data_IF_456682104711
#
_entry.id   IF_456682104711
#
_cell.length_a   1.000
_cell.length_b   1.000
_cell.length_c   1.000
_cell.angle_alpha   90.00
_cell.angle_beta   90.00
_cell.angle_gamma   90.00
#
_symmetry.space_group_name_H-M   'P 1'
#
loop_
_entity.id
_entity.type
_entity.pdbx_description
1 polymer ?
#
# COMPACT_ATOMS: atom_id res chain seq x y z
N UNK A 1 -7.99 14.73 24.33
CA UNK A 1 -6.63 14.20 23.20
C UNK A 1 -6.82 14.87 22.43
N UNK A 2 -5.38 15.39 22.12
CA UNK A 2 -4.50 16.68 20.81
C UNK A 2 -5.07 16.06 19.90
N UNK A 3 -5.93 16.48 18.78
CA UNK A 3 -5.71 16.25 17.35
C UNK A 3 -4.72 16.17 16.42
N UNK A 4 -4.27 15.13 16.00
CA UNK A 4 -3.19 14.97 15.59
C UNK A 4 -3.73 15.39 14.41
N UNK A 5 -2.54 16.19 13.48
CA UNK A 5 -2.49 17.06 12.13
C UNK A 5 -2.71 15.89 10.40
N UNK A 6 -3.69 16.44 9.68
CA UNK A 6 -3.41 15.57 8.56
C UNK A 6 -1.95 15.81 7.51
N UNK A 7 -1.42 14.64 8.04
CA UNK A 7 0.20 14.55 7.45
C UNK A 7 0.14 13.71 6.01
N UNK A 8 -0.53 13.00 5.95
CA UNK A 8 -0.97 12.00 4.71
C UNK A 8 -1.93 12.22 4.45
N UNK A 9 -1.91 11.98 2.72
CA UNK A 9 -2.28 11.68 1.74
C UNK A 9 -2.34 10.65 0.99
N UNK A 10 -3.52 9.97 0.80
CA UNK A 10 -3.36 8.34 0.21
C UNK A 10 -4.07 8.50 -0.73
N UNK A 11 -3.69 7.67 -2.16
CA UNK A 11 -4.42 7.56 -2.85
C UNK A 11 -4.99 6.03 -2.82
N UNK A 12 -6.18 5.92 -2.71
CA UNK A 12 -6.61 4.14 -2.77
C UNK A 12 -6.92 4.55 -1.24
N UNK A 13 -8.21 3.48 -1.78
CA UNK A 13 -8.68 3.30 0.41
C UNK A 13 -8.94 1.95 0.15
N UNK A 14 -8.69 1.19 -0.50
CA UNK A 14 -8.55 -0.74 -0.52
C UNK A 14 -8.60 -1.06 0.66
N UNK A 15 -8.99 -2.46 1.17
CA UNK A 15 -8.61 -3.33 2.03
C UNK A 15 -7.41 -3.40 2.34
N UNK A 16 -6.18 -3.14 1.43
CA UNK A 16 -4.95 -3.23 1.88
C UNK A 16 -4.39 -2.39 2.81
N UNK A 17 -4.49 -1.68 1.94
CA UNK A 17 -4.05 0.03 2.97
C UNK A 17 -4.69 0.16 4.18
N UNK A 18 -6.04 -0.07 4.38
CA UNK A 18 -6.41 -0.34 5.47
C UNK A 18 -6.16 -1.14 6.85
N UNK A 19 -5.83 -1.99 6.27
CA UNK A 19 -5.15 -3.40 7.00
C UNK A 19 -3.84 -3.30 6.83
N UNK A 20 -3.14 -2.38 6.43
CA UNK A 20 -1.81 -2.11 6.07
C UNK A 20 -1.11 -0.82 6.95
N UNK A 21 -0.89 0.63 5.77
CA UNK A 21 -0.08 1.41 6.20
C UNK A 21 -1.11 1.82 6.94
N UNK A 22 -2.72 2.39 7.23
CA UNK A 22 -3.29 2.67 7.71
C UNK A 22 -3.18 2.45 9.05
N UNK A 23 -3.33 1.26 9.05
CA UNK A 23 -3.08 0.34 10.90
C UNK A 23 -2.30 0.84 11.30
N UNK A 24 -0.50 0.94 10.89
CA UNK A 24 0.96 1.10 11.08
C UNK A 24 1.12 2.48 11.62
N UNK A 25 0.29 3.02 11.08
CA UNK A 25 -0.31 4.43 11.19
C UNK A 25 -0.56 4.78 12.38
N UNK A 26 -1.25 4.22 12.83
CA UNK A 26 -2.51 4.14 13.97
C UNK A 26 -1.72 3.44 15.07
N UNK A 27 -1.06 2.73 15.39
CA UNK A 27 -0.26 1.58 15.97
C UNK A 27 1.12 2.66 16.39
N UNK A 28 1.52 3.58 15.39
CA UNK A 28 2.97 4.04 15.86
C UNK A 28 2.29 5.58 16.13
N UNK A 29 0.82 6.21 15.67
CA UNK A 29 0.69 7.19 16.67
C UNK A 29 0.45 7.07 18.01
N UNK A 30 -0.26 5.98 18.68
CA UNK A 30 -0.36 5.39 19.69
C UNK A 30 0.88 5.21 20.97
N UNK A 31 1.79 5.22 20.11
CA UNK A 31 2.96 4.36 20.46
C UNK A 31 4.61 6.09 20.66
N UNK A 32 3.59 7.41 21.32
CA UNK A 32 4.54 8.38 21.30
C UNK A 32 5.52 8.93 20.45
N UNK A 33 4.90 8.06 18.81
CA UNK A 33 5.71 8.42 17.77
C UNK A 33 4.61 9.08 16.72
N UNK A 34 4.08 9.86 16.74
CA UNK A 34 2.60 10.51 16.14
C UNK A 34 3.29 10.88 15.08
N UNK A 35 2.62 9.90 13.63
CA UNK A 35 2.98 10.49 11.86
C UNK A 35 1.90 11.41 11.66
N UNK A 36 0.58 11.36 12.62
CA UNK A 36 -0.26 11.94 11.94
C UNK A 36 -1.41 11.40 11.54
N UNK A 37 -2.74 11.62 10.60
CA UNK A 37 -3.61 11.78 10.32
C UNK A 37 -3.81 11.65 8.50
N UNK A 38 -4.73 10.62 8.15
CA UNK A 38 -4.77 10.13 6.65
C UNK A 38 -6.08 10.77 6.56
N UNK A 39 -5.49 11.51 4.69
CA UNK A 39 -6.69 11.66 4.07
C UNK A 39 -6.87 10.85 3.00
N UNK A 40 -7.72 10.25 2.99
CA UNK A 40 -8.23 8.87 1.70
C UNK A 40 -8.77 9.97 0.68
N UNK A 41 -7.81 9.93 -0.32
CA UNK A 41 -8.38 10.27 -2.10
C UNK A 41 -9.22 8.76 -2.64
N UNK A 42 -10.42 8.76 -3.17
CA UNK A 42 -11.11 7.59 -3.93
C UNK A 42 -11.15 8.38 -5.01
N UNK A 43 -10.82 7.49 -5.89
CA UNK A 43 -10.58 7.90 -7.63
C UNK A 43 -12.02 6.89 -8.17
N UNK A 44 -12.64 5.57 -7.46
CA UNK A 44 -13.29 4.80 -8.06
C UNK A 44 -15.00 5.16 -7.81
N UNK A 45 -15.71 4.56 -8.50
CA UNK A 45 -17.06 4.97 -8.14
C UNK A 45 -17.56 3.66 -7.12
N UNK A 46 -17.53 4.07 -6.03
CA UNK A 46 -17.69 3.38 -4.73
C UNK A 46 -18.45 4.18 -3.37
N UNK A 47 -18.76 3.82 -2.43
CA UNK A 47 -19.56 4.89 -1.54
C UNK A 47 -17.99 4.69 0.36
N UNK A 48 -17.27 4.39 -0.63
CA UNK A 48 -15.87 3.93 -0.14
C UNK A 48 -15.86 5.44 1.58
N UNK A 49 -15.25 6.23 0.81
CA UNK A 49 -14.73 7.66 1.00
C UNK A 49 -16.30 8.52 1.97
N UNK A 50 -17.18 7.90 1.52
CA UNK A 50 -19.04 8.44 2.58
C UNK A 50 -18.70 7.28 3.70
N UNK A 51 -18.21 6.48 3.26
CA UNK A 51 -18.15 5.22 4.63
C UNK A 51 -17.48 5.44 5.49
N UNK A 52 -16.23 5.92 5.49
CA UNK A 52 -15.15 6.56 6.21
C UNK A 52 -15.74 7.62 6.87
N UNK A 53 -16.46 8.22 6.33
CA UNK A 53 -16.97 9.75 6.92
C UNK A 53 -18.42 9.72 8.06
N UNK A 54 -18.79 8.59 7.85
CA UNK A 54 -20.14 7.97 8.30
C UNK A 54 -19.36 7.53 9.50
N UNK A 55 -18.32 6.60 9.96
CA UNK A 55 -17.69 6.28 11.22
C UNK A 55 -16.99 7.11 11.45
N UNK A 56 -16.36 8.62 11.24
CA UNK A 56 -15.69 9.35 11.93
C UNK A 56 -14.23 9.03 11.15
N UNK A 57 -14.00 8.41 10.78
CA UNK A 57 -12.43 7.26 10.12
C UNK A 57 -12.08 6.42 10.66
N UNK A 58 -13.40 6.10 12.13
CA UNK A 58 -12.42 4.91 12.76
C UNK A 58 -13.42 3.70 12.00
N UNK A 59 -12.59 2.47 12.27
CA UNK A 59 -12.78 1.34 11.22
C UNK A 59 -11.80 -0.11 11.96
N UNK A 60 -12.39 -1.46 12.33
CA UNK A 60 -11.85 -2.44 12.75
C UNK A 60 -10.95 -2.85 11.93
N UNK A 61 -9.54 -3.60 12.37
CA UNK A 61 -9.25 -4.51 11.81
C UNK A 61 -8.85 -5.49 12.48
N UNK A 62 -9.27 -6.93 11.72
CA UNK A 62 -9.05 -8.29 12.55
C UNK A 62 -8.26 -8.89 11.81
N UNK A 63 -6.96 -9.08 12.98
CA UNK A 63 -5.44 -10.04 12.72
C UNK A 63 -6.30 -11.51 13.06
N UNK A 64 -5.60 -12.33 12.10
CA UNK A 64 -6.39 -13.78 12.28
C UNK A 64 -5.45 -14.46 11.67
N UNK A 65 -4.74 -15.15 12.63
CA UNK A 65 -3.71 -16.88 11.50
C UNK A 65 -3.39 -17.41 12.71
N UNK A 66 -2.93 -17.41 12.37
CA UNK A 66 -0.85 -18.82 13.45
C UNK A 66 -0.36 -17.87 13.89
N UNK A 67 0.54 -17.85 14.92
CA UNK A 67 2.14 -17.61 14.83
C UNK A 67 2.63 -18.38 15.55
N UNK A 68 4.12 -19.34 15.50
CA UNK A 68 4.29 -20.32 16.30
C UNK A 68 3.62 -21.32 16.64
N UNK A 69 2.51 -21.89 16.10
CA UNK A 69 1.65 -22.41 16.22
C UNK A 69 0.39 -22.42 17.31
N UNK A 70 0.69 -20.55 17.83
CA UNK A 70 -0.21 -20.37 18.32
C UNK A 70 -1.20 -19.31 17.85
N UNK A 71 -2.81 -19.37 18.25
CA UNK A 71 -3.75 -19.01 17.31
C UNK A 71 -3.87 -17.53 17.67
N UNK A 72 -3.69 -16.45 16.55
CA UNK A 72 -4.42 -15.09 16.66
C UNK A 72 -5.41 -14.63 16.50
N UNK A 73 -6.04 -14.00 16.94
CA UNK A 73 -7.41 -13.24 16.77
C UNK A 73 -8.14 -12.21 17.67
N UNK A 74 -7.08 -11.03 16.67
CA UNK A 74 -7.65 -9.61 17.27
C UNK A 74 -8.02 -9.03 16.44
N UNK A 75 -9.17 -7.97 17.48
CA UNK A 75 -9.77 -6.78 16.63
C UNK A 75 -9.40 -5.88 17.34
N UNK A 76 -8.80 -4.52 16.38
CA UNK A 76 -8.23 -3.54 16.65
C UNK A 76 -9.07 -2.64 16.04
N UNK A 77 -9.37 -1.25 16.77
CA UNK A 77 -9.87 0.09 16.45
C UNK A 77 -8.76 0.72 15.47
N UNK A 78 -9.28 1.10 14.63
CA UNK A 78 -7.99 2.20 13.77
C UNK A 78 -8.40 3.45 13.36
N UNK A 79 -7.93 4.24 13.83
CA UNK A 79 -8.66 5.43 14.13
C UNK A 79 -7.65 6.83 13.44
N UNK A 80 -6.67 6.16 12.39
CA UNK A 80 -5.83 6.97 12.12
C UNK A 80 -5.85 7.61 10.51
N UNK A 81 -7.13 7.36 10.23
CA UNK A 81 -8.29 8.22 8.93
C UNK A 81 -8.77 9.40 9.40
N UNK A 82 -8.35 10.72 9.05
CA UNK A 82 -9.10 12.04 9.38
C UNK A 82 -10.59 11.92 8.50
N UNK A 83 -10.66 11.55 7.43
CA UNK A 83 -11.77 11.70 6.48
C UNK A 83 -11.52 11.18 4.99
N UNK A 84 -12.12 10.68 4.27
CA UNK A 84 -12.32 10.37 2.65
C UNK A 84 -12.61 11.65 1.80
N UNK A 85 -12.38 11.75 0.82
CA UNK A 85 -12.73 12.85 -0.70
C UNK A 85 -12.59 12.24 -2.20
N UNK A 86 -13.81 12.35 -2.52
CA UNK A 86 -13.80 11.97 -3.60
C UNK A 86 -13.59 12.56 -4.70
N UNK A 87 -12.51 12.20 -5.38
CA UNK A 87 -11.34 12.93 -6.16
C UNK A 87 -12.32 13.66 -7.22
N UNK A 88 -13.02 13.27 -8.12
CA UNK A 88 -13.87 13.78 -8.83
C UNK A 88 -14.84 15.03 -8.69
N UNK A 89 -15.10 14.58 -7.13
CA UNK A 89 -16.21 15.91 -6.66
C UNK A 89 -16.01 16.63 -5.65
N UNK A 90 -14.84 16.65 -5.30
CA UNK A 90 -13.92 17.11 -4.24
C UNK A 90 -12.60 17.57 -4.14
N UNK A 91 -12.14 17.97 -5.97
CA UNK A 91 -10.81 17.95 -6.36
C UNK A 91 -9.77 19.17 -5.52
N UNK A 92 -11.11 20.29 -5.14
CA UNK A 92 -10.28 21.37 -4.48
C UNK A 92 -9.61 20.95 -3.43
N UNK A 93 -11.02 20.29 -2.45
CA UNK A 93 -10.36 20.00 -1.14
C UNK A 93 -8.85 19.16 -1.20
N UNK A 94 -8.60 18.02 -2.28
CA UNK A 94 -7.35 17.26 -2.36
C UNK A 94 -6.40 18.27 -1.87
N UNK A 95 -6.22 19.25 -3.47
CA UNK A 95 -5.46 20.54 -3.63
C UNK A 95 -5.08 20.89 -2.16
N UNK A 96 -6.06 21.65 -1.69
CA UNK A 96 -6.05 22.03 0.08
C UNK A 96 -4.90 21.15 1.04
N UNK A 97 -5.23 19.73 0.88
CA UNK A 97 -4.65 19.19 1.90
C UNK A 97 -2.58 19.48 0.61
N UNK A 98 -2.50 19.02 -0.30
CA UNK A 98 -1.20 19.49 -0.77
C UNK A 98 -0.42 20.31 -0.90
N UNK A 99 -1.45 21.84 -0.15
CA UNK A 99 -0.91 23.15 0.17
C UNK A 99 -0.59 22.87 1.45
N UNK A 100 -1.23 21.88 2.27
CA UNK A 100 -1.08 22.38 3.65
C UNK A 100 0.73 21.86 4.00
N UNK A 101 1.44 22.78 5.29
CA UNK A 101 2.82 23.04 5.32
C UNK A 101 2.92 21.36 6.37
N UNK A 102 1.79 20.81 7.03
CA UNK A 102 1.73 19.37 7.79
C UNK A 102 2.01 18.38 6.92
N UNK A 103 1.59 18.45 5.51
CA UNK A 103 1.46 17.07 4.91
C UNK A 103 3.11 16.59 4.51
N UNK A 104 3.73 15.80 4.39
CA UNK A 104 4.69 15.16 4.73
C UNK A 104 4.83 13.88 3.79
N UNK A 105 3.85 12.83 3.95
CA UNK A 105 3.62 11.73 3.25
C UNK A 105 2.63 11.39 2.02
N UNK A 106 3.11 11.12 0.64
CA UNK A 106 1.93 10.19 -0.08
C UNK A 106 1.92 8.85 -0.20
N UNK A 107 1.17 8.55 0.01
CA UNK A 107 0.96 7.06 -0.31
C UNK A 107 -0.09 6.55 -1.11
N UNK A 108 0.12 5.63 -2.10
CA UNK A 108 -0.48 5.01 -3.04
C UNK A 108 -0.93 3.19 -2.99
N UNK A 109 -1.86 2.97 -3.32
CA UNK A 109 -2.34 1.64 -4.31
C UNK A 109 -3.75 1.60 -4.95
N UNK A 110 -3.36 2.06 -5.84
CA UNK A 110 -4.31 2.01 -6.93
C UNK A 110 -4.13 1.41 -8.22
N UNK A 111 -4.07 -0.30 -7.68
CA UNK A 111 -3.61 -1.46 -8.13
C UNK A 111 -2.45 -1.43 -9.41
N UNK A 112 -1.86 -2.04 -10.33
CA UNK A 112 -0.91 -2.45 -11.37
C UNK A 112 -1.89 -1.65 -12.41
N UNK A 113 -2.97 -1.65 -12.42
CA UNK A 113 -3.80 -0.75 -13.42
C UNK A 113 -3.62 0.47 -13.32
N UNK A 114 -3.27 1.59 -12.52
CA UNK A 114 -3.47 2.78 -11.97
C UNK A 114 -1.88 3.14 -12.67
N UNK A 115 -1.25 2.71 -13.16
CA UNK A 115 0.02 2.83 -13.40
C UNK A 115 0.23 3.08 -14.60
N UNK A 116 -0.41 3.98 -15.15
CA UNK A 116 -0.26 4.41 -17.20
C UNK A 116 -0.99 5.66 -17.01
N UNK A 117 -0.49 6.25 -17.78
CA UNK A 117 -1.43 7.87 -18.64
C UNK A 117 -2.53 7.56 -19.20
N UNK A 118 -3.44 8.29 -19.02
CA UNK A 118 -4.78 8.83 -19.80
C UNK A 118 -4.73 9.40 -20.79
N UNK A 119 -5.98 8.89 -21.91
CA UNK A 119 -6.04 10.32 -23.45
C UNK A 119 -6.57 11.26 -22.44
N UNK A 120 -7.43 11.36 -21.65
CA UNK A 120 -8.13 12.37 -20.75
C UNK A 120 -7.72 13.28 -20.02
N UNK A 121 -6.16 12.96 -19.83
CA UNK A 121 -5.28 13.95 -18.43
C UNK A 121 -5.14 15.44 -19.37
N UNK A 122 -5.55 15.28 -21.21
CA UNK A 122 -5.12 16.08 -21.86
C UNK A 122 -3.64 16.87 -21.91
N UNK A 123 -3.87 17.93 -22.80
CA UNK A 123 -2.24 18.54 -23.26
C UNK A 123 -1.99 19.43 -22.18
N UNK A 124 -2.97 20.26 -21.18
CA UNK A 124 -2.72 20.77 -19.85
C UNK A 124 -3.11 20.34 -19.08
N UNK A 125 -2.06 21.08 -17.80
CA UNK A 125 -2.88 20.88 -16.57
C UNK A 125 -4.15 20.96 -16.41
N UNK A 126 -5.56 20.28 -15.59
CA UNK A 126 -7.16 21.21 -15.69
C UNK A 126 -6.96 21.80 -14.39
N UNK A 127 -7.86 22.55 -14.52
CA UNK A 127 -8.15 24.03 -13.15
C UNK A 127 -8.40 22.93 -11.96
N UNK A 128 -8.03 23.85 -10.79
CA UNK A 128 -8.27 23.43 -9.69
C UNK A 128 -9.66 22.33 -9.02
N UNK A 129 -10.62 22.00 -9.68
CA UNK A 129 -11.41 21.71 -9.59
C UNK A 129 -12.31 20.25 -10.57
N UNK A 130 -10.92 20.22 -11.15
CA UNK A 130 -11.33 19.34 -12.00
C UNK A 130 -10.05 18.08 -11.55
N UNK A 131 -10.06 17.01 -11.21
CA UNK A 131 -9.45 16.11 -11.07
C UNK A 131 -9.06 15.78 -12.63
N UNK A 132 -7.58 15.18 -12.88
CA UNK A 132 -6.51 14.64 -13.89
C UNK A 132 -7.70 13.11 -13.57
N UNK A 133 -7.09 12.65 -14.97
CA UNK A 133 -7.48 11.08 -15.32
C UNK A 133 -7.51 10.00 -14.57
N UNK A 134 -5.99 9.67 -14.73
CA UNK A 134 -4.90 9.15 -14.54
C UNK A 134 -4.70 9.21 -12.92
N UNK A 135 -3.73 8.31 -12.01
CA UNK A 135 -3.34 8.47 -10.84
C UNK A 135 -2.82 9.25 -11.45
N UNK A 136 -0.89 8.86 -11.80
CA UNK A 136 -0.14 10.07 -11.91
C UNK A 136 -0.16 11.09 -12.61
N UNK A 137 -1.50 11.57 -13.22
CA UNK A 137 -1.95 12.57 -13.58
C UNK A 137 -2.32 13.58 -12.44
N UNK A 138 -3.19 12.80 -11.79
CA UNK A 138 -3.38 13.22 -10.19
C UNK A 138 -2.33 13.50 -8.90
N UNK A 139 -1.45 12.56 -9.22
CA UNK A 139 0.03 12.92 -8.39
C UNK A 139 0.70 14.10 -8.62
N UNK A 140 0.55 14.68 -10.06
CA UNK A 140 1.52 15.69 -10.80
C UNK A 140 0.86 16.84 -9.79
N UNK A 141 -0.30 17.16 -10.41
CA UNK A 141 -1.53 17.85 -10.26
C UNK A 141 -1.05 18.42 -8.38
N UNK A 142 -1.70 17.31 -7.64
CA UNK A 142 -1.02 17.30 -6.19
C UNK A 142 0.52 18.18 -6.02
N UNK A 143 1.20 17.52 -6.38
CA UNK A 143 2.84 18.19 -6.05
C UNK A 143 2.58 19.99 -7.25
N UNK A 144 2.44 19.83 -8.26
CA UNK A 144 2.40 20.81 -8.39
C UNK A 144 1.64 22.00 -7.42
N UNK A 145 0.07 21.86 -6.98
CA UNK A 145 -0.18 22.79 -6.26
C UNK A 145 0.49 23.03 -4.41
N UNK A 146 1.45 22.02 -4.56
CA UNK A 146 2.62 22.00 -3.49
C UNK A 146 3.26 22.75 -3.59
N UNK A 147 4.05 22.77 -4.72
CA UNK A 147 5.38 23.47 -5.46
C UNK A 147 4.47 25.29 -5.29
N UNK A 148 3.74 25.23 -6.00
CA UNK A 148 3.19 26.70 -6.20
C UNK A 148 2.83 27.42 -4.90
N UNK A 149 2.09 26.76 -3.83
CA UNK A 149 2.42 27.00 -2.58
C UNK A 149 3.40 27.32 -1.89
N UNK A 150 4.72 27.00 -2.75
CA UNK A 150 5.94 27.39 -1.35
C UNK A 150 6.27 26.26 -0.38
N UNK A 151 5.96 25.02 -0.84
CA UNK A 151 5.59 24.37 0.73
C UNK A 151 7.15 22.62 0.11
N UNK A 152 7.89 22.74 1.39
CA UNK A 152 9.04 21.44 1.22
C UNK A 152 8.48 20.22 0.64
N UNK A 153 9.30 19.75 -0.58
CA UNK A 153 8.72 18.37 -1.07
C UNK A 153 8.45 17.52 0.17
N UNK A 154 7.69 16.47 -0.16
CA UNK A 154 7.01 15.16 0.27
C UNK A 154 7.83 13.67 0.23
N UNK A 155 7.58 12.91 0.87
CA UNK A 155 7.97 11.40 0.58
C UNK A 155 6.83 10.63 -0.48
N UNK A 156 6.85 10.22 -1.35
CA UNK A 156 5.90 9.64 -2.07
C UNK A 156 5.97 7.90 -1.75
N UNK A 157 5.18 7.16 -1.13
CA UNK A 157 5.23 5.88 -1.02
C UNK A 157 4.32 5.01 -1.80
N UNK A 158 4.59 4.91 -3.15
CA UNK A 158 3.87 3.27 -3.44
C UNK A 158 3.89 2.37 -3.05
N UNK A 159 2.61 1.59 -2.66
CA UNK A 159 2.67 0.26 -2.23
C UNK A 159 2.16 -0.75 -3.45
N UNK A 160 1.97 -0.15 -4.67
CA UNK A 160 1.10 -1.44 -5.90
C UNK A 160 2.70 -2.95 -5.74
N UNK A 161 2.08 -3.34 -6.86
CA UNK A 161 3.40 -4.71 -6.76
C UNK A 161 3.81 -4.32 -8.09
N UNK A 162 4.52 -3.55 -8.23
CA UNK A 162 5.62 -2.77 -9.18
C UNK A 162 6.87 -3.36 -9.20
N UNK A 163 7.73 -3.88 -9.68
CA UNK A 163 9.04 -3.70 -9.15
C UNK A 163 9.35 -2.52 -9.80
N UNK A 164 10.11 -1.42 -8.95
CA UNK A 164 10.64 0.10 -8.95
C UNK A 164 9.57 0.56 -8.84
N UNK A 165 8.53 0.47 -8.39
CA UNK A 165 7.30 1.35 -8.11
C UNK A 165 7.27 2.75 -8.25
N UNK A 166 8.17 2.77 -7.85
CA UNK A 166 8.28 5.02 -7.10
C UNK A 166 9.23 5.25 -8.03
N UNK A 167 10.32 4.15 -8.87
CA UNK A 167 11.04 5.07 -10.04
C UNK A 167 10.26 5.03 -11.47
N UNK A 168 8.85 4.16 -11.51
CA UNK A 168 8.10 3.90 -12.68
C UNK A 168 6.96 5.08 -12.47
N UNK A 169 6.65 5.48 -11.24
CA UNK A 169 5.69 6.35 -10.85
C UNK A 169 6.27 7.81 -11.26
N UNK A 170 7.46 8.12 -10.82
CA UNK A 170 8.12 9.20 -11.05
C UNK A 170 8.38 9.52 -12.78
N UNK A 171 8.70 8.15 -13.29
CA UNK A 171 9.08 8.39 -15.12
C UNK A 171 7.28 8.80 -15.84
N UNK A 172 6.08 8.52 -15.30
CA UNK A 172 4.93 8.46 -15.14
C UNK A 172 4.41 10.04 -14.87
N UNK A 173 5.06 10.35 -14.24
CA UNK A 173 4.48 11.90 -13.67
C UNK A 173 5.60 13.16 -14.74
N UNK A 174 6.85 12.47 -14.77
CA UNK A 174 7.62 13.15 -16.01
C UNK A 174 7.05 13.24 -16.94
N UNK A 175 6.79 12.21 -17.87
CA UNK A 175 6.00 11.73 -18.80
C UNK A 175 4.80 13.18 -19.12
N UNK A 176 3.89 13.23 -18.03
CA UNK A 176 2.79 13.82 -18.02
C UNK A 176 3.03 15.47 -18.24
N UNK A 177 4.41 15.65 -17.13
CA UNK A 177 4.86 16.83 -16.71
C UNK A 177 5.35 17.33 -18.48
N UNK A 178 5.65 16.71 -18.85
CA UNK A 178 6.16 17.20 -20.55
C UNK A 178 5.03 17.53 -21.36
N UNK A 179 4.30 16.35 -21.21
CA UNK A 179 2.96 16.65 -21.63
C UNK A 179 2.37 18.18 -21.55
N UNK A 180 2.14 18.47 -20.32
CA UNK A 180 2.05 19.78 -19.71
C UNK A 180 2.61 20.98 -19.87
N UNK A 181 3.48 20.71 -20.13
CA UNK A 181 4.39 21.82 -20.65
C UNK A 181 5.25 22.44 -19.14
N UNK A 182 5.03 21.60 -17.80
CA UNK A 182 5.75 22.44 -16.61
C UNK A 182 6.77 22.77 -16.74
N UNK A 183 7.13 23.70 -16.13
CA UNK A 183 8.46 25.00 -15.96
C UNK A 183 9.79 23.82 -15.32
N UNK A 184 10.43 24.25 -16.10
CA UNK A 184 11.94 23.69 -15.67
C UNK A 184 12.04 23.37 -14.19
N UNK A 185 12.18 24.61 -13.52
CA UNK A 185 11.93 24.81 -12.39
C UNK A 185 11.68 23.81 -11.22
N UNK A 186 10.20 23.26 -11.64
CA UNK A 186 9.32 22.64 -11.08
C UNK A 186 9.83 21.15 -11.27
N UNK A 187 10.42 21.03 -12.74
CA UNK A 187 10.69 19.65 -12.95
C UNK A 187 12.27 19.05 -11.99
N UNK A 188 13.34 20.55 -11.63
CA UNK A 188 14.32 20.36 -10.57
C UNK A 188 13.71 20.14 -8.84
N UNK A 189 12.41 20.54 -9.38
CA UNK A 189 11.93 20.52 -7.69
C UNK A 189 11.43 19.07 -7.55
N UNK A 190 10.84 18.31 -8.67
CA UNK A 190 10.34 17.19 -8.19
C UNK A 190 11.38 16.19 -8.28
N UNK A 191 12.76 16.30 -8.82
CA UNK A 191 14.16 15.65 -8.35
C UNK A 191 14.65 15.86 -7.41
N UNK A 192 14.96 16.80 -6.60
CA UNK A 192 15.51 17.14 -5.42
C UNK A 192 14.73 17.39 -4.24
N UNK A 193 13.91 17.82 -4.12
CA UNK A 193 12.82 18.24 -2.96
C UNK A 193 11.83 16.62 -2.69
N UNK A 194 11.08 16.20 -4.04
CA UNK A 194 10.37 14.98 -3.59
C UNK A 194 10.94 13.84 -3.41
N UNK A 195 10.71 12.61 -2.39
CA UNK A 195 11.67 11.54 -2.12
C UNK A 195 10.60 10.51 -2.77
N UNK A 196 10.88 9.90 -3.78
CA UNK A 196 10.62 9.01 -4.49
C UNK A 196 11.10 7.66 -3.91
N UNK A 197 10.36 6.77 -2.69
CA UNK A 197 11.17 5.28 -2.22
C UNK A 197 10.69 3.88 -2.81
N UNK A 198 11.40 3.37 -3.90
CA UNK A 198 10.61 2.03 -4.01
C UNK A 198 10.40 0.82 -2.89
N UNK A 199 9.40 0.86 -2.85
CA UNK A 199 9.18 -0.39 -1.36
C UNK A 199 8.33 -2.01 -2.13
N UNK A 200 8.12 -2.24 -1.22
CA UNK A 200 7.99 -3.98 -0.93
C UNK A 200 7.20 -3.95 0.26
N UNK A 201 5.77 -4.48 -0.35
CA UNK A 201 4.72 -4.47 0.81
C UNK A 201 4.08 -5.78 0.79
N UNK A 202 3.80 -6.55 1.62
CA UNK A 202 3.64 -8.10 1.97
C UNK A 202 2.59 -8.33 3.24
N UNK A 203 1.22 -8.84 3.19
CA UNK A 203 0.60 -8.87 3.84
C UNK A 203 -0.52 -9.49 2.91
N UNK A 204 -1.17 -11.05 3.69
CA UNK A 204 -2.27 -11.55 3.08
C UNK A 204 -3.85 -10.46 3.95
N UNK A 205 -4.46 -10.07 3.09
CA UNK A 205 -5.57 -9.22 3.61
C UNK A 205 -6.50 -9.96 2.55
N UNK A 206 -7.65 -10.47 3.76
CA UNK A 206 -9.01 -11.16 2.57
C UNK A 206 -10.23 -10.48 2.66
N UNK A 207 -9.73 -9.12 3.28
CA UNK A 207 -11.12 -8.17 3.29
C UNK A 207 -12.24 -8.24 4.29
N UNK A 208 -13.51 -7.91 3.84
CA UNK A 208 -14.42 -7.83 4.48
C UNK A 208 -14.46 -9.89 5.19
N UNK A 209 -15.08 -10.00 6.33
CA UNK A 209 -15.27 -11.48 6.45
C UNK A 209 -17.05 -11.65 6.13
N UNK A 210 -17.01 -12.97 6.21
CA UNK A 210 -18.08 -13.42 5.65
C UNK A 210 -19.36 -13.51 6.57
N UNK A 211 -18.76 -13.55 8.16
CA UNK A 211 -20.06 -13.49 9.24
C UNK A 211 -18.73 -12.76 10.23
N UNK A 212 -19.11 -11.92 11.09
CA UNK A 212 -18.48 -11.46 12.13
C UNK A 212 -19.58 -10.41 12.92
N UNK A 213 -20.00 -10.26 14.08
CA UNK A 213 -20.86 -9.22 14.82
C UNK A 213 -20.79 -7.89 14.39
N UNK A 214 -19.29 -7.63 14.54
CA UNK A 214 -19.27 -5.83 14.02
C UNK A 214 -19.51 -5.65 13.05
N UNK A 215 -20.01 -6.26 11.89
CA UNK A 215 -20.33 -6.63 10.10
C UNK A 215 -21.58 -5.89 10.07
N UNK A 216 -22.31 -5.58 11.46
CA UNK A 216 -23.67 -4.68 11.44
C UNK A 216 -23.60 -3.13 11.61
N UNK A 217 -22.58 -3.01 12.03
CA UNK A 217 -22.00 -1.50 12.48
C UNK A 217 -20.63 -1.08 11.75
N UNK A 218 -19.65 -1.71 11.48
CA UNK A 218 -18.60 -1.30 10.60
C UNK A 218 -18.67 -1.99 9.09
N UNK A 219 -19.12 -1.03 8.19
CA UNK A 219 -18.83 -1.38 7.08
C UNK A 219 -17.75 -1.58 6.36
N UNK A 220 -16.55 -1.08 7.00
CA UNK A 220 -14.50 -0.91 6.07
C UNK A 220 -14.30 -2.36 7.18
N UNK A 221 -14.70 -3.02 8.48
CA UNK A 221 -14.59 -4.33 8.54
C UNK A 221 -13.67 -4.96 7.65
N UNK A 222 -12.45 -5.51 8.05
CA UNK A 222 -11.11 -5.81 6.95
C UNK A 222 -10.71 -7.15 8.03
N UNK A 223 -9.92 -8.00 7.50
CA UNK A 223 -9.21 -9.32 8.28
C UNK A 223 -8.29 -9.12 7.16
N UNK A 224 -7.25 -9.29 8.45
CA UNK A 224 -5.68 -9.97 7.56
C UNK A 224 -4.79 -10.83 8.67
N UNK A 225 -4.09 -11.39 8.11
CA UNK A 225 -2.75 -12.07 8.85
C UNK A 225 -2.18 -11.55 9.75
N UNK A 226 -1.27 -12.52 10.62
CA UNK A 226 -0.52 -11.77 11.83
C UNK A 226 0.85 -11.26 10.94
N UNK A 227 1.19 -12.21 10.16
CA UNK A 227 2.41 -11.31 9.03
C UNK A 227 2.17 -10.35 8.28
N UNK A 228 3.60 -9.44 8.27
CA UNK A 228 3.27 -8.07 7.84
C UNK A 228 4.76 -7.91 7.51
N UNK A 229 4.87 -7.34 6.48
CA UNK A 229 6.25 -6.48 5.60
C UNK A 229 6.01 -5.80 4.93
N UNK A 230 7.20 -4.45 5.21
CA UNK A 230 7.17 -3.44 4.46
C UNK A 230 8.68 -3.02 4.51
N UNK A 231 9.25 -3.53 3.12
CA UNK A 231 10.59 -2.77 2.92
C UNK A 231 10.34 -1.37 2.34
N UNK A 232 11.10 -0.37 2.36
CA UNK A 232 10.96 0.72 1.71
C UNK A 232 12.97 0.75 1.60
N UNK A 233 13.70 0.74 0.39
CA UNK A 233 14.61 1.74 -0.48
C UNK A 233 14.62 2.74 -0.19
N UNK A 234 15.84 3.02 1.06
CA UNK A 234 16.04 3.92 0.72
C UNK A 234 17.27 4.74 1.86
N UNK A 235 17.78 5.41 2.52
CA UNK A 235 18.95 5.95 3.78
C UNK A 235 18.32 7.60 3.79
N UNK A 236 18.78 7.56 5.11
CA UNK A 236 18.32 9.06 5.90
C UNK A 236 16.66 9.56 5.85
N UNK A 237 16.17 10.24 5.02
CA UNK A 237 14.53 10.51 5.39
C UNK A 237 14.08 9.37 5.44
N UNK A 238 14.51 8.30 4.56
CA UNK A 238 13.43 7.01 4.85
C UNK A 238 13.39 6.28 6.58
N UNK A 239 14.15 6.70 7.15
CA UNK A 239 14.24 6.10 8.40
C UNK A 239 13.60 7.00 9.24
N UNK A 240 13.57 7.92 8.49
CA UNK A 240 12.83 9.26 9.65
C UNK A 240 10.77 9.26 9.52
N UNK A 241 10.75 8.50 8.83
CA UNK A 241 9.21 8.36 8.29
C UNK A 241 8.24 7.99 9.09
N UNK A 242 8.44 7.25 9.87
CA UNK A 242 7.93 6.64 10.93
C UNK A 242 8.55 5.43 11.57
N UNK A 243 8.34 4.67 12.83
CA UNK A 243 8.81 3.45 13.30
C UNK A 243 7.44 2.32 13.26
N UNK A 244 7.49 1.83 12.88
CA UNK A 244 6.92 -0.33 12.97
C UNK A 244 7.99 -1.33 13.04
N UNK A 245 7.28 -2.39 14.00
CA UNK A 245 8.02 -3.54 13.77
C UNK A 245 7.87 -4.09 12.19
N UNK A 246 6.89 -4.04 11.74
CA UNK A 246 6.61 -4.45 10.15
C UNK A 246 7.61 -3.76 9.34
N UNK A 247 8.11 -2.85 9.55
CA UNK A 247 9.00 -2.04 8.12
C UNK A 247 10.14 -1.81 8.57
N UNK A 248 11.12 -2.22 7.06
CA UNK A 248 12.33 -2.21 7.42
C UNK A 248 12.81 -1.84 6.43
N UNK A 249 13.66 -0.90 7.03
CA UNK A 249 14.71 0.48 5.71
C UNK A 249 15.58 -0.37 5.33
N UNK A 250 15.77 -0.64 4.01
CA UNK A 250 16.94 -1.36 3.36
C UNK A 250 17.68 -0.88 2.26
N UNK A 251 18.92 -1.17 1.86
CA UNK A 251 19.34 -0.41 0.31
C UNK A 251 18.75 -0.20 -0.79
N UNK A 252 18.38 -1.82 -0.84
CA UNK A 252 17.35 -2.40 -2.31
C UNK A 252 16.43 -3.67 -2.37
N UNK A 253 15.05 -3.27 -2.58
CA UNK A 253 13.69 -4.02 -2.45
C UNK A 253 13.96 -5.09 -3.20
N UNK A 254 14.95 -5.06 -4.25
CA UNK A 254 15.07 -6.13 -5.34
C UNK A 254 15.09 -7.36 -4.38
N UNK A 255 15.69 -7.27 -3.73
CA UNK A 255 16.30 -9.35 -2.90
C UNK A 255 15.13 -9.37 -2.38
N UNK A 256 14.36 -8.72 -1.67
CA UNK A 256 13.30 -9.06 -1.27
C UNK A 256 11.76 -9.42 -1.89
N UNK A 257 11.78 -9.02 -2.91
CA UNK A 257 10.77 -8.87 -3.86
C UNK A 257 10.81 -10.30 -4.59
N UNK A 258 12.03 -10.55 -5.38
CA UNK A 258 12.95 -11.47 -5.79
C UNK A 258 12.30 -12.83 -5.19
N UNK A 259 12.69 -12.64 -3.76
CA UNK A 259 11.99 -14.05 -2.46
C UNK A 259 10.81 -13.85 -2.78
N UNK A 260 9.88 -13.04 -2.25
CA UNK A 260 8.67 -12.94 -2.27
C UNK A 260 7.81 -13.38 -3.55
N UNK A 261 8.26 -12.82 -4.70
CA UNK A 261 7.77 -13.30 -5.75
C UNK A 261 8.13 -14.49 -6.01
N UNK A 262 8.67 -15.10 -6.05
CA UNK A 262 9.51 -16.61 -6.41
C UNK A 262 8.63 -17.40 -5.26
N UNK A 263 9.01 -17.51 -4.18
CA UNK A 263 8.47 -18.32 -2.79
C UNK A 263 7.05 -18.34 -2.91
N UNK A 264 6.82 -17.36 -2.66
CA UNK A 264 5.15 -16.84 -2.05
C UNK A 264 4.51 -16.82 -3.16
N UNK A 265 4.57 -15.88 -3.92
CA UNK A 265 3.60 -15.81 -5.08
C UNK A 265 3.68 -17.12 -6.40
N UNK A 266 5.12 -17.39 -6.45
CA UNK A 266 5.28 -18.77 -7.09
C UNK A 266 4.10 -19.86 -6.73
N UNK A 267 4.56 -20.23 -5.33
CA UNK A 267 3.68 -21.49 -4.82
C UNK A 267 2.49 -21.33 -4.76
N UNK A 268 2.25 -19.50 -4.28
CA UNK A 268 0.46 -19.59 -4.39
C UNK A 268 -0.04 -19.91 -6.02
N UNK A 269 0.60 -19.38 -7.00
CA UNK A 269 -0.02 -19.19 -8.64
C UNK A 269 0.18 -20.95 -8.96
N UNK A 270 1.14 -22.20 -8.63
CA UNK A 270 1.10 -23.04 -8.61
C UNK A 270 0.02 -24.22 -7.87
N UNK A 271 -0.31 -23.63 -6.52
CA UNK A 271 -0.96 -24.30 -6.00
C UNK A 271 -1.96 -24.19 -6.35
N UNK A 272 -2.93 -23.33 -6.56
CA UNK A 272 -4.12 -22.73 -7.66
C UNK A 272 -3.83 -23.51 -8.43
N UNK A 273 -3.37 -24.07 -9.30
CA UNK A 273 -3.31 -25.16 -10.66
C UNK A 273 -3.17 -26.47 -10.17
N UNK A 274 -3.08 -26.72 -9.19
CA UNK A 274 -3.10 -28.58 -8.88
C UNK A 274 -3.89 -28.49 -7.98
N UNK A 275 -4.78 -27.34 -7.13
CA UNK A 275 -5.78 -27.51 -5.73
C UNK A 275 -7.38 -27.65 -6.57
N UNK A 276 -6.93 -26.78 -7.55
CA UNK A 276 -8.44 -26.18 -8.01
C UNK A 276 -9.07 -27.48 -8.72
N UNK A 277 -8.59 -28.06 -9.36
CA UNK A 277 -9.12 -29.46 -10.46
C UNK A 277 -9.31 -30.45 -8.79
N UNK A 278 -8.96 -30.54 -7.95
CA UNK A 278 -9.34 -31.26 -7.23
C UNK A 278 -10.65 -30.92 -6.29
N UNK A 279 -10.99 -29.92 -6.14
CA UNK A 279 -12.49 -28.86 -5.50
C UNK A 279 -12.00 -28.82 -4.20
N UNK A 280 -10.39 -28.36 -4.22
CA UNK A 280 -9.85 -27.77 -2.76
C UNK A 280 -9.83 -25.94 -2.88
N UNK A 281 -10.56 -25.90 -2.05
CA UNK A 281 -11.35 -24.36 -2.17
C UNK A 281 -10.75 -23.26 -1.37
N UNK A 282 -9.60 -23.65 -0.26
CA UNK A 282 -9.26 -22.82 0.24
C UNK A 282 -7.51 -23.22 0.20
N UNK A 283 -6.82 -21.96 0.65
CA UNK A 283 -5.72 -22.51 0.76
C UNK A 283 -5.13 -23.16 1.92
N UNK A 284 -5.62 -23.46 3.11
CA UNK A 284 -5.37 -24.24 4.09
C UNK A 284 -5.61 -25.86 3.79
N UNK A 285 -7.01 -26.23 2.77
CA UNK A 285 -7.61 -27.34 2.66
C UNK A 285 -6.02 -27.93 1.27
N UNK A 286 -5.70 -27.12 0.78
CA UNK A 286 -4.68 -27.12 -0.11
C UNK A 286 -3.21 -27.71 0.43
N UNK A 287 -2.80 -26.61 1.42
CA UNK A 287 -1.97 -27.08 2.86
C UNK A 287 -1.47 -28.31 3.29
N UNK A 288 -2.93 -28.50 3.60
CA UNK A 288 -3.20 -29.83 3.97
C UNK A 288 -3.33 -31.26 4.13
N UNK A 289 -3.77 -30.92 2.59
CA UNK A 289 -4.07 -32.19 1.44
C UNK A 289 -3.17 -32.88 1.88
N UNK A 290 -3.24 -34.80 2.08
CA UNK A 290 -1.88 -35.90 1.56
C UNK A 290 -1.08 -35.35 0.90
N UNK A 291 -1.85 -35.37 -0.60
CA UNK A 291 -1.21 -35.22 -1.46
C UNK A 291 -0.54 -34.23 -2.23
N UNK A 292 -1.33 -32.66 -1.98
CA UNK A 292 -0.77 -31.74 -2.66
C UNK A 292 -0.38 -30.72 -1.53
N UNK A 293 -0.02 -30.96 -0.59
CA UNK A 293 0.86 -30.55 0.72
C UNK A 293 2.25 -30.73 0.02
N UNK A 294 2.64 -32.30 0.36
CA UNK A 294 3.92 -32.61 0.00
C UNK A 294 3.93 -32.63 -0.84
N UNK A 295 3.46 -32.37 -2.00
CA UNK A 295 3.94 -31.57 -3.91
C UNK A 295 4.76 -30.53 -3.54
N UNK A 296 3.65 -29.48 -2.70
CA UNK A 296 3.70 -28.14 -2.46
C UNK A 296 5.42 -27.55 -1.89
N UNK A 297 5.36 -28.84 -1.04
CA UNK A 297 6.84 -28.90 -0.09
C UNK A 297 7.92 -29.23 -1.14
N UNK A 298 7.96 -30.15 -2.03
CA UNK A 298 8.95 -30.52 -2.84
C UNK A 298 8.75 -29.26 -3.91
N UNK A 299 7.70 -28.91 -4.54
CA UNK A 299 8.06 -27.61 -5.53
C UNK A 299 9.11 -26.29 -4.57
N UNK A 300 8.42 -26.03 -3.31
CA UNK A 300 9.35 -25.13 -2.58
C UNK A 300 10.73 -25.52 -2.70
N UNK A 301 10.84 -26.47 -2.02
CA UNK A 301 12.43 -26.74 -1.50
C UNK A 301 13.29 -27.24 -2.25
N UNK A 302 12.75 -28.25 -3.41
CA UNK A 302 13.45 -28.78 -4.19
C UNK A 302 13.96 -28.32 -6.23
N UNK A 303 12.78 -27.17 -5.97
CA UNK A 303 12.64 -26.81 -7.31
C UNK A 303 12.95 -25.09 -7.62
N UNK A 304 11.63 -24.37 -6.21
CA UNK A 304 11.90 -22.60 -6.47
C UNK A 304 13.14 -22.08 -5.96
N UNK A 305 13.26 -22.74 -4.29
CA UNK A 305 14.26 -22.26 -3.53
C UNK A 305 15.44 -22.44 -3.91
N UNK A 306 16.20 -23.28 -4.43
CA UNK A 306 17.62 -23.98 -5.15
C UNK A 306 17.74 -22.54 -6.13
N UNK A 307 16.39 -22.12 -6.82
CA UNK A 307 17.12 -21.17 -8.13
C UNK A 307 17.11 -19.62 -7.89
N UNK A 308 16.99 -19.41 -6.30
CA UNK A 308 16.87 -18.74 -5.77
C UNK A 308 18.44 -18.06 -4.62
N UNK A 309 18.49 -18.83 -3.76
CA UNK A 309 18.92 -18.74 -2.61
C UNK A 309 20.20 -18.33 -3.01
N UNK A 310 21.56 -18.46 -3.96
CA UNK A 310 22.44 -17.58 -4.04
C UNK A 310 21.98 -15.93 -4.33
N UNK A 311 21.22 -15.41 -4.78
CA UNK A 311 20.55 -14.01 -4.60
C UNK A 311 19.74 -13.39 -3.68
N UNK A 312 19.62 -14.05 -2.65
CA UNK A 312 18.33 -14.11 -1.51
C UNK A 312 18.88 -14.31 -0.15
N UNK A 313 18.91 -13.42 0.37
CA UNK A 313 18.84 -13.90 2.06
C UNK A 313 17.55 -14.61 2.49
N UNK A 314 17.77 -15.32 3.83
CA UNK A 314 16.95 -16.69 4.27
C UNK A 314 16.27 -17.06 3.20
N UNK A 315 16.32 -17.77 2.50
CA UNK A 315 15.29 -18.50 1.06
C UNK A 315 14.64 -19.69 1.86
N UNK A 316 15.35 -20.45 2.66
CA UNK A 316 14.65 -21.91 3.01
C UNK A 316 13.72 -20.98 4.19
N UNK A 317 14.27 -20.34 5.27
CA UNK A 317 13.54 -19.91 5.99
C UNK A 317 11.93 -19.01 5.65
N UNK A 318 12.45 -18.29 4.56
CA UNK A 318 10.89 -17.39 4.05
C UNK A 318 10.15 -19.10 3.74
N UNK A 319 10.18 -19.82 2.90
CA UNK A 319 9.99 -20.71 2.24
C UNK A 319 9.00 -21.66 3.23
N UNK A 320 10.17 -22.23 4.87
CA UNK A 320 8.86 -22.09 5.83
C UNK A 320 8.16 -21.62 6.26
N UNK A 321 8.43 -20.19 6.79
CA UNK A 321 7.53 -19.03 6.95
C UNK A 321 6.19 -19.26 5.91
N UNK A 322 6.16 -19.42 4.67
CA UNK A 322 5.14 -19.36 3.65
C UNK A 322 4.41 -20.64 3.97
N UNK A 323 4.88 -21.80 4.20
CA UNK A 323 4.23 -23.02 4.30
C UNK A 323 3.15 -22.99 5.95
N UNK A 324 3.82 -22.04 6.82
CA UNK A 324 3.04 -21.97 7.85
C UNK A 324 1.91 -20.74 7.97
N UNK A 325 1.84 -19.53 6.78
CA UNK A 325 0.70 -18.82 6.91
C UNK A 325 0.11 -19.02 5.81
#
# INVERSE_FOLDING_TARGET
MTTLPETVLQFGGGNFLRAFADLFIDEANQRNSPVGRVVVVQSTASRRAALINEQGGAYHVITRGLVDGHVIDRVQTVTSISRGLVANDEWAAVLAVARSPQLRLIISNVTEAGYRLEKGDGAHQPSDDVAPVSFPAKLLAVLLARYQAGQAGVTVLPCELLDQNADRLLALVEEQAAIWQLPAAFLAWLKTEVYWLNTLVDRIVSGKPADHPLLAGDALLTVAEPFAFWAIAGQGRARDLFVHPAIAVVDDVERYALRKVRILNGAHSALVAKALPRGLVTVREAVTHPEVGPWLRRLLFEEIVPTVAARVDGAADFAEAVLER
#
